data_IF_346131814607
#
_entry.id   IF_346131814607
#
_cell.length_a   1.000
_cell.length_b   1.000
_cell.length_c   1.000
_cell.angle_alpha   90.00
_cell.angle_beta   90.00
_cell.angle_gamma   90.00
#
_symmetry.space_group_name_H-M   'P 1'
#
loop_
_entity.id
_entity.type
_entity.pdbx_description
1 polymer ?
#
# COMPACT_ATOMS: atom_id res chain seq x y z
N UNK A 1 -17.15 29.46 -26.77
CA UNK A 1 -15.83 29.96 -26.03
C UNK A 1 -15.27 29.72 -25.33
N UNK A 2 -14.21 28.64 -25.57
CA UNK A 2 -13.04 28.18 -24.43
C UNK A 2 -12.74 29.64 -23.71
N UNK A 3 -12.60 29.99 -22.58
CA UNK A 3 -12.19 30.97 -21.72
C UNK A 3 -10.69 30.85 -22.04
N UNK A 4 -9.55 31.85 -22.58
CA UNK A 4 -8.77 31.95 -22.31
C UNK A 4 -7.74 31.23 -21.46
N UNK A 5 -6.89 30.72 -21.62
CA UNK A 5 -6.12 30.05 -20.75
C UNK A 5 -5.80 30.90 -20.00
N UNK A 6 -6.07 30.97 -18.90
CA UNK A 6 -5.43 31.86 -17.39
C UNK A 6 -4.26 31.28 -17.04
N UNK A 7 -3.00 31.85 -17.15
CA UNK A 7 -1.76 31.74 -16.95
C UNK A 7 -1.02 31.55 -15.87
N UNK A 8 -2.00 30.47 -14.57
CA UNK A 8 -1.56 30.89 -13.05
C UNK A 8 -0.59 30.48 -13.00
N UNK A 9 0.35 31.29 -13.05
CA UNK A 9 1.60 31.28 -12.16
C UNK A 9 1.57 30.50 -10.66
N UNK A 10 2.16 29.55 -10.07
CA UNK A 10 1.55 28.69 -9.10
C UNK A 10 2.74 29.86 -7.83
N UNK A 11 3.93 30.56 -8.28
CA UNK A 11 5.09 31.04 -7.46
C UNK A 11 3.97 32.18 -7.35
N UNK A 12 3.47 33.12 -8.54
CA UNK A 12 2.62 34.56 -8.11
C UNK A 12 1.28 33.96 -7.41
N UNK A 13 0.83 32.90 -7.40
CA UNK A 13 -0.21 32.57 -6.23
C UNK A 13 0.42 32.79 -5.22
N UNK A 14 0.71 31.87 -4.97
CA UNK A 14 2.07 31.60 -3.63
C UNK A 14 2.19 33.35 -3.13
N UNK A 15 2.82 33.82 -4.02
CA UNK A 15 3.07 35.60 -3.67
C UNK A 15 2.03 36.18 -3.46
N UNK A 16 1.09 36.66 -3.94
CA UNK A 16 0.41 37.01 -3.80
C UNK A 16 -0.85 36.72 -2.73
N UNK A 17 -0.61 35.52 -2.38
CA UNK A 17 -1.56 35.55 -1.10
C UNK A 17 -0.04 35.32 0.19
N UNK A 18 0.90 35.86 0.28
CA UNK A 18 1.53 35.63 1.33
C UNK A 18 1.71 34.14 1.90
N UNK A 19 1.82 33.23 0.89
CA UNK A 19 2.17 31.53 1.40
C UNK A 19 3.46 31.66 1.16
N UNK A 20 4.28 30.99 2.15
CA UNK A 20 5.16 30.01 2.36
C UNK A 20 5.42 29.01 1.91
N UNK A 21 5.48 27.85 0.73
CA UNK A 21 5.72 26.73 0.89
C UNK A 21 7.02 26.53 0.86
N UNK A 22 8.05 25.54 2.00
CA UNK A 22 9.22 25.28 2.30
C UNK A 22 8.68 23.58 2.87
N UNK A 23 9.55 22.93 1.80
CA UNK A 23 9.69 21.52 1.85
C UNK A 23 9.94 21.06 3.16
N UNK A 24 9.37 19.91 3.54
CA UNK A 24 9.31 19.50 4.99
C UNK A 24 10.06 18.49 4.87
N UNK A 25 10.92 17.90 6.04
CA UNK A 25 11.57 16.38 5.97
C UNK A 25 11.07 14.92 5.79
N UNK A 26 11.33 14.21 4.40
CA UNK A 26 10.84 13.11 4.03
C UNK A 26 10.28 12.49 5.18
N UNK A 27 9.45 11.79 5.44
CA UNK A 27 8.82 10.84 6.07
C UNK A 27 8.22 9.41 6.05
N UNK A 28 8.12 9.37 4.47
CA UNK A 28 7.54 8.26 3.90
C UNK A 28 8.70 7.77 2.91
N UNK A 29 9.07 6.66 2.72
CA UNK A 29 9.43 5.86 1.60
C UNK A 29 8.35 4.92 1.33
N UNK A 30 8.02 5.32 -0.29
CA UNK A 30 6.82 5.00 -0.99
C UNK A 30 7.34 3.43 -1.62
N UNK A 31 7.22 2.20 -1.33
CA UNK A 31 8.05 1.43 -2.56
C UNK A 31 7.08 0.49 -3.17
N UNK A 32 6.84 0.68 -4.83
CA UNK A 32 6.15 -0.02 -5.18
C UNK A 32 6.86 -1.54 -5.62
N UNK A 33 6.20 -2.75 -5.08
CA UNK A 33 6.60 -3.93 -4.75
C UNK A 33 6.78 -4.43 -6.38
N UNK A 34 5.82 -3.86 -7.39
CA UNK A 34 5.55 -4.81 -8.90
C UNK A 34 4.37 -4.73 -9.29
N UNK A 35 3.59 -5.39 -10.28
CA UNK A 35 2.53 -5.19 -10.73
C UNK A 35 1.59 -6.50 -11.00
N UNK A 36 2.09 -7.88 -10.14
CA UNK A 36 1.49 -8.89 -9.96
C UNK A 36 0.35 -8.49 -8.77
N UNK A 37 -0.76 -8.71 -9.00
CA UNK A 37 -2.16 -8.83 -8.50
C UNK A 37 -2.64 -10.40 -8.97
N UNK A 38 -3.83 -10.55 -7.93
CA UNK A 38 -4.68 -11.66 -8.02
C UNK A 38 -5.99 -11.10 -8.57
N UNK A 39 -6.04 -9.68 -8.78
CA UNK A 39 -6.88 -9.20 -9.34
C UNK A 39 -6.49 -7.86 -10.60
N UNK A 40 -7.26 -7.93 -11.60
CA UNK A 40 -7.36 -7.37 -12.77
C UNK A 40 -8.62 -6.02 -12.62
N UNK A 41 -8.45 -4.57 -12.07
CA UNK A 41 -9.37 -3.57 -11.56
C UNK A 41 -9.30 -3.13 -12.53
N UNK A 42 -10.75 -2.52 -13.06
CA UNK A 42 -10.62 -1.43 -14.10
C UNK A 42 -10.09 0.07 -14.22
N UNK A 43 -10.55 0.08 -12.49
CA UNK A 43 -9.45 1.68 -12.40
C UNK A 43 -8.22 1.43 -11.85
N UNK A 44 -7.49 0.82 -12.56
CA UNK A 44 -5.84 0.03 -11.69
C UNK A 44 -4.97 1.56 -12.73
N UNK A 45 -4.40 2.05 -12.16
CA UNK A 45 -3.31 3.19 -12.36
C UNK A 45 -1.90 2.52 -12.99
N UNK A 46 -1.58 1.77 -12.45
CA UNK A 46 -0.22 1.02 -12.40
C UNK A 46 -1.03 -0.03 -13.45
N UNK A 47 -1.83 -0.83 -13.84
CA UNK A 47 -2.75 -2.03 -14.84
C UNK A 47 -1.77 -3.11 -14.31
N UNK A 48 -1.94 -3.47 -12.86
CA UNK A 48 -1.67 -4.49 -12.22
C UNK A 48 -2.78 -5.66 -12.63
N UNK A 49 -1.97 -6.95 -12.56
CA UNK A 49 -2.96 -7.99 -12.80
C UNK A 49 -2.22 -9.42 -12.71
N UNK A 50 -3.09 -10.71 -13.17
CA UNK A 50 -2.23 -11.71 -12.40
C UNK A 50 -1.05 -12.80 -13.99
N UNK A 51 -1.13 -11.94 -14.74
CA UNK A 51 -0.38 -12.64 -15.65
C UNK A 51 0.84 -11.27 -15.47
N UNK A 52 0.99 -10.13 -14.71
CA UNK A 52 2.16 -9.35 -15.24
C UNK A 52 3.29 -10.54 -14.15
N UNK A 53 4.37 -9.46 -14.39
CA UNK A 53 5.48 -10.46 -14.23
C UNK A 53 6.64 -9.31 -13.44
N UNK A 54 6.14 -8.20 -13.96
CA UNK A 54 7.22 -6.68 -13.14
C UNK A 54 7.32 -6.66 -11.63
N UNK A 55 8.19 -7.22 -11.13
CA UNK A 55 8.21 -7.99 -9.66
C UNK A 55 9.67 -6.71 -9.36
N UNK A 56 9.74 -6.22 -7.93
CA UNK A 56 11.05 -6.05 -7.67
C UNK A 56 12.07 -6.77 -6.97
N UNK A 57 13.19 -6.53 -7.41
CA UNK A 57 13.48 -8.35 -7.11
C UNK A 57 14.35 -8.16 -5.56
N UNK A 58 14.96 -9.07 -5.17
CA UNK A 58 15.57 -9.56 -4.46
C UNK A 58 16.48 -8.60 -4.29
N UNK A 59 17.79 -8.26 -4.70
CA UNK A 59 18.67 -7.60 -4.91
C UNK A 59 18.54 -6.02 -4.79
N UNK A 60 17.31 -6.00 -5.36
CA UNK A 60 16.67 -4.36 -5.17
C UNK A 60 16.03 -4.21 -3.42
N UNK A 61 15.59 -5.28 -2.88
CA UNK A 61 14.95 -5.24 -1.63
C UNK A 61 16.07 -4.91 -1.41
N UNK A 62 17.12 -5.83 -1.24
CA UNK A 62 18.53 -5.93 -0.15
C UNK A 62 18.90 -4.40 -0.40
N UNK A 63 19.05 -3.79 -1.58
CA UNK A 63 19.86 -2.33 -1.60
C UNK A 63 18.86 -1.34 -1.64
N UNK A 64 17.37 -1.38 -0.96
CA UNK A 64 16.97 -0.25 -0.41
C UNK A 64 16.57 -0.47 1.18
N UNK A 65 16.96 -1.54 1.74
CA UNK A 65 16.64 -1.90 3.07
C UNK A 65 17.79 -1.16 3.49
N UNK A 66 19.28 -1.57 2.81
CA UNK A 66 20.56 -0.91 2.78
C UNK A 66 20.38 0.46 2.88
N UNK A 67 20.06 1.04 2.10
CA UNK A 67 19.63 2.80 2.17
C UNK A 67 18.63 3.08 3.10
N UNK A 68 17.65 2.13 3.20
CA UNK A 68 16.68 3.05 4.44
C UNK A 68 17.10 2.83 5.25
N UNK A 69 17.72 1.82 5.90
CA UNK A 69 18.45 1.80 7.44
C UNK A 69 19.13 2.92 7.65
N UNK A 70 19.81 3.79 6.70
CA UNK A 70 21.04 4.71 7.05
C UNK A 70 20.27 6.04 7.11
N UNK A 71 18.60 6.03 6.50
CA UNK A 71 18.42 7.53 6.73
C UNK A 71 17.16 7.56 7.84
N UNK A 72 17.02 8.76 7.86
CA UNK A 72 16.23 9.58 9.12
C UNK A 72 14.37 9.26 8.76
N UNK A 73 14.04 8.49 7.31
CA UNK A 73 12.91 8.41 6.92
C UNK A 73 11.76 7.44 8.07
N UNK A 74 10.86 7.47 8.69
CA UNK A 74 10.45 7.27 9.83
C UNK A 74 9.18 6.04 9.14
N UNK A 75 8.85 5.57 8.15
CA UNK A 75 7.58 4.91 7.59
C UNK A 75 7.94 4.26 5.96
N UNK A 76 7.66 3.23 6.02
CA UNK A 76 7.92 2.32 4.44
C UNK A 76 6.51 2.44 4.46
N UNK A 77 5.83 2.62 3.27
CA UNK A 77 4.68 2.45 2.52
C UNK A 77 4.65 1.81 1.71
N UNK A 78 4.21 0.38 1.49
CA UNK A 78 4.29 -1.32 0.56
C UNK A 78 2.94 -0.75 -0.51
N UNK A 79 3.26 -0.45 -1.77
CA UNK A 79 2.66 -0.70 -2.60
C UNK A 79 2.78 -1.42 -3.76
N UNK A 80 1.73 -1.20 -5.41
CA UNK A 80 2.04 -2.02 -6.34
C UNK A 80 0.95 -2.81 -6.80
N UNK A 81 0.93 -3.76 -7.16
CA UNK A 81 -0.50 -4.86 -7.41
C UNK A 81 -0.23 -5.72 -6.13
N UNK A 82 -0.22 -6.53 -5.31
CA UNK A 82 -0.45 -7.14 -4.33
C UNK A 82 1.18 -7.48 -3.59
N UNK A 83 1.34 -6.49 -2.52
CA UNK A 83 2.66 -6.68 -2.07
C UNK A 83 3.16 -8.05 -1.78
N UNK A 84 2.50 -8.75 -0.84
CA UNK A 84 2.37 -10.15 -0.45
C UNK A 84 2.40 -11.32 -1.17
N UNK A 85 2.56 -11.41 -2.72
CA UNK A 85 2.82 -11.83 -3.73
C UNK A 85 3.78 -11.89 -4.26
N UNK A 86 4.71 -10.67 -3.67
CA UNK A 86 6.33 -11.04 -4.14
C UNK A 86 7.35 -11.96 -3.13
N UNK A 87 7.83 -12.44 -3.39
CA UNK A 87 8.95 -13.39 -3.23
C UNK A 87 9.35 -12.84 -1.89
N UNK A 88 9.87 -11.70 -1.76
CA UNK A 88 10.93 -10.87 -1.06
C UNK A 88 10.14 -10.25 0.10
N UNK A 89 8.97 -10.33 -0.23
CA UNK A 89 7.69 -9.42 0.91
C UNK A 89 8.57 -9.47 2.50
N UNK A 90 8.67 -11.14 2.81
CA UNK A 90 8.68 -11.29 4.36
C UNK A 90 9.85 -11.09 4.94
N UNK A 91 11.26 -11.33 3.84
CA UNK A 91 12.29 -10.48 4.39
C UNK A 91 12.48 -9.54 4.34
N UNK A 92 11.68 -8.63 3.67
CA UNK A 92 12.00 -6.92 3.62
C UNK A 92 11.30 -7.08 4.92
N UNK A 93 10.29 -7.19 5.20
CA UNK A 93 9.74 -6.50 6.62
C UNK A 93 10.38 -6.73 7.33
N UNK A 94 10.87 -8.45 7.79
CA UNK A 94 12.23 -8.86 8.65
C UNK A 94 12.76 -8.10 8.88
N UNK A 95 13.53 -7.63 8.07
CA UNK A 95 15.26 -6.68 7.96
C UNK A 95 14.52 -5.69 8.61
N UNK A 96 13.90 -4.87 8.25
CA UNK A 96 13.03 -3.52 8.57
C UNK A 96 13.16 -3.59 9.87
N UNK A 97 11.87 -4.30 10.65
CA UNK A 97 12.14 -4.70 12.09
C UNK A 97 13.50 -5.08 13.06
N UNK A 98 14.15 -5.24 12.10
CA UNK A 98 15.62 -5.50 12.60
C UNK A 98 16.63 -4.18 12.44
N UNK A 99 16.11 -3.29 12.25
CA UNK A 99 16.59 -1.97 12.34
C UNK A 99 16.79 -1.50 14.11
N UNK A 100 18.07 -0.69 14.28
CA UNK A 100 18.20 0.29 15.52
C UNK A 100 17.21 0.98 15.91
N UNK A 101 16.82 1.51 14.88
CA UNK A 101 15.33 2.82 14.83
C UNK A 101 14.30 2.05 14.43
N UNK A 102 12.76 1.94 15.33
CA UNK A 102 11.94 1.39 14.78
C UNK A 102 11.32 2.10 14.03
N UNK A 103 10.89 1.58 12.86
CA UNK A 103 9.91 2.21 11.47
C UNK A 103 8.95 1.81 11.58
N UNK A 104 7.99 2.75 10.76
CA UNK A 104 6.38 2.35 10.94
C UNK A 104 5.95 1.56 9.50
N UNK A 105 5.61 0.37 9.38
CA UNK A 105 5.36 -0.05 8.32
C UNK A 105 3.81 0.02 7.37
N UNK A 106 3.55 0.44 7.05
CA UNK A 106 1.89 0.09 6.27
C UNK A 106 2.36 -0.45 4.88
N UNK A 107 1.21 -1.63 4.52
CA UNK A 107 1.26 -2.36 3.56
C UNK A 107 -0.15 -1.68 3.21
N UNK A 108 -0.41 -1.62 1.60
CA UNK A 108 -1.42 -1.44 0.69
C UNK A 108 -1.86 -2.43 0.31
N UNK A 109 -2.52 -3.67 0.33
CA UNK A 109 -3.47 -4.67 0.13
C UNK A 109 -4.87 -4.13 -0.43
N UNK A 110 -5.09 -5.27 -1.98
CA UNK A 110 -6.69 -5.86 -1.51
C UNK A 110 -6.69 -6.30 -0.66
N UNK A 111 -7.83 -6.45 0.06
CA UNK A 111 -8.36 -8.03 0.94
C UNK A 111 -8.71 -8.91 0.65
N UNK A 112 -8.77 -9.27 -0.92
CA UNK A 112 -9.19 -10.40 -1.61
C UNK A 112 -7.97 -11.70 -1.30
N UNK A 113 -7.04 -11.42 -1.09
CA UNK A 113 -5.28 -11.93 -0.99
C UNK A 113 -5.43 -13.05 0.09
N UNK A 114 -5.81 -12.22 1.33
CA UNK A 114 -6.38 -13.45 2.45
C UNK A 114 -6.92 -14.50 2.04
N UNK A 115 -8.37 -14.32 0.72
CA UNK A 115 -8.91 -15.82 0.85
C UNK A 115 -8.24 -16.36 -0.49
N UNK A 116 -7.02 -16.04 -1.11
CA UNK A 116 -6.41 -17.01 -2.33
C UNK A 116 -5.29 -18.16 -1.32
N UNK A 117 -5.33 -19.31 -2.05
CA UNK A 117 -4.64 -20.31 -1.64
C UNK A 117 -3.60 -20.00 -1.63
N UNK A 118 -2.53 -20.10 -0.24
CA UNK A 118 -1.42 -20.25 -0.34
C UNK A 118 -1.13 -18.99 0.40
N UNK A 119 -1.90 -18.24 0.57
CA UNK A 119 -1.77 -16.94 1.61
C UNK A 119 -2.55 -16.81 3.30
N UNK A 120 -2.80 -18.19 3.82
CA UNK A 120 -3.23 -18.39 4.83
C UNK A 120 -2.48 -17.21 6.37
N UNK A 121 -1.42 -16.98 5.86
CA UNK A 121 -0.32 -16.62 6.46
C UNK A 121 -0.27 -15.00 6.98
N UNK A 122 -0.92 -14.61 5.35
CA UNK A 122 -0.98 -13.10 6.02
C UNK A 122 -1.53 -12.42 6.73
N UNK A 123 -2.64 -12.69 7.26
CA UNK A 123 -3.32 -12.28 8.80
C UNK A 123 -2.54 -12.09 9.90
N UNK A 124 -1.72 -13.37 10.18
CA UNK A 124 -1.00 -13.72 11.48
C UNK A 124 0.38 -12.78 10.98
N UNK A 125 0.75 -12.82 9.66
CA UNK A 125 2.22 -12.09 9.97
C UNK A 125 2.22 -10.31 10.26
N UNK A 126 1.00 -9.61 9.08
CA UNK A 126 1.15 -8.80 9.49
C UNK A 126 0.83 -8.24 11.01
N UNK A 127 0.00 -9.00 11.70
CA UNK A 127 0.00 -8.84 13.54
C UNK A 127 1.02 -8.95 13.92
N UNK A 128 1.96 -10.00 13.60
CA UNK A 128 2.85 -10.33 14.49
C UNK A 128 4.11 -9.30 14.29
N UNK A 129 3.67 -8.38 12.85
CA UNK A 129 5.18 -7.48 12.87
C UNK A 129 4.19 -5.93 12.61
N UNK A 130 3.20 -6.32 13.54
CA UNK A 130 2.56 -4.91 13.80
C UNK A 130 2.52 -3.85 12.22
N UNK A 131 2.02 -4.58 11.27
CA UNK A 131 1.82 -3.59 10.26
C UNK A 131 0.99 -3.22 10.07
N UNK A 132 0.86 -1.42 9.70
CA UNK A 132 -0.51 -1.19 9.04
C UNK A 132 -1.44 -1.46 8.02
N UNK A 133 -2.66 -1.55 8.06
CA UNK A 133 -3.22 -1.76 6.77
C UNK A 133 -3.81 -0.81 6.16
N UNK A 134 -3.79 -0.34 4.75
CA UNK A 134 -4.84 0.23 4.07
C UNK A 134 -5.32 -0.78 3.21
N UNK A 135 -6.65 -0.90 3.66
CA UNK A 135 -7.17 -1.93 2.47
C UNK A 135 -7.46 -1.59 1.54
N UNK A 136 -7.73 -1.36 0.05
CA UNK A 136 -8.37 -1.20 -0.58
C UNK A 136 -9.98 -1.97 -1.10
N UNK A 137 -10.87 -0.70 -0.77
CA UNK A 137 -12.26 -1.13 -0.69
C UNK A 137 -13.60 0.21 -1.28
N UNK A 138 -13.84 0.10 -2.26
CA UNK A 138 -13.83 1.41 -3.43
C UNK A 138 -15.84 1.92 -2.31
N UNK A 139 -16.28 1.08 -2.16
CA UNK A 139 -17.59 1.59 -1.60
C UNK A 139 -18.03 0.36 -0.53
N UNK A 140 -19.11 0.48 0.08
CA UNK A 140 -20.26 -0.76 0.54
C UNK A 140 -21.13 -1.04 -0.17
N UNK A 141 -21.38 -0.76 -1.69
CA UNK A 141 -22.33 -1.51 -2.38
C UNK A 141 -21.88 -2.49 -3.36
N UNK A 142 -22.33 -3.88 -3.00
CA UNK A 142 -21.61 -4.92 -3.92
C UNK A 142 -21.62 -4.78 -5.68
N UNK A 143 -22.44 -4.01 -5.84
CA UNK A 143 -22.51 -4.37 -7.57
C UNK A 143 -21.10 -2.77 -7.61
N UNK A 144 -21.10 -1.99 -7.14
CA UNK A 144 -20.07 -0.63 -7.57
C UNK A 144 -18.82 -1.46 -7.60
N UNK A 145 -18.40 -2.31 -6.34
CA UNK A 145 -17.68 -3.22 -5.84
C UNK A 145 -17.18 -3.91 -7.23
N UNK A 146 -18.08 -4.85 -7.61
CA UNK A 146 -17.92 -5.36 -8.62
C UNK A 146 -17.53 -5.64 -10.10
N UNK A 147 -18.19 -4.16 -10.51
CA UNK A 147 -18.11 -3.47 -11.43
C UNK A 147 -16.62 -3.05 -11.68
N UNK A 148 -15.94 -2.71 -10.59
CA UNK A 148 -14.81 -1.85 -10.64
C UNK A 148 -13.46 -3.59 -10.28
N UNK A 149 -13.97 -3.82 -9.87
CA UNK A 149 -12.57 -4.95 -9.40
C UNK A 149 -12.97 -6.37 -9.37
N UNK A 150 -13.95 -6.97 -10.33
CA UNK A 150 -14.40 -8.23 -10.67
C UNK A 150 -15.73 -8.63 -9.62
N UNK A 151 -16.29 -9.96 -9.97
CA UNK A 151 -17.29 -10.92 -9.21
C UNK A 151 -16.70 -11.35 -7.89
N UNK A 152 -17.63 -11.54 -6.89
CA UNK A 152 -17.31 -12.40 -5.61
C UNK A 152 -16.22 -11.01 -4.69
N UNK A 153 -15.74 -10.03 -5.55
CA UNK A 153 -14.66 -9.01 -4.95
C UNK A 153 -15.11 -8.58 -3.15
N UNK A 154 -16.51 -8.52 -3.16
CA UNK A 154 -17.10 -7.61 -2.29
C UNK A 154 -17.61 -8.59 -1.20
N UNK A 155 -17.58 -10.11 -1.27
CA UNK A 155 -17.77 -10.96 -0.38
C UNK A 155 -16.54 -11.61 0.82
N UNK A 156 -15.81 -11.53 -0.84
CA UNK A 156 -14.09 -12.19 -0.36
C UNK A 156 -13.49 -10.77 0.75
N UNK A 157 -14.15 -9.77 -0.01
CA UNK A 157 -13.51 -8.57 1.00
C UNK A 157 -13.94 -8.64 2.48
N UNK A 158 -14.75 -8.30 2.61
CA UNK A 158 -16.08 -9.07 3.89
C UNK A 158 -15.41 -9.96 4.75
N UNK A 159 -15.38 -10.86 4.18
CA UNK A 159 -14.59 -12.06 4.73
C UNK A 159 -13.52 -11.90 5.41
N UNK A 160 -12.35 -11.27 4.70
CA UNK A 160 -10.64 -10.89 4.97
C UNK A 160 -10.86 -9.74 6.21
N UNK A 161 -12.05 -8.63 5.90
CA UNK A 161 -12.27 -7.67 7.23
C UNK A 161 -12.42 -8.15 8.24
N UNK A 162 -13.32 -9.35 8.38
CA UNK A 162 -13.96 -10.79 9.70
C UNK A 162 -12.49 -11.14 10.01
N UNK A 163 -11.77 -11.52 9.63
CA UNK A 163 -10.87 -12.34 9.84
C UNK A 163 -9.90 -11.25 10.71
N UNK A 164 -9.32 -10.17 9.88
CA UNK A 164 -8.60 -9.26 10.60
C UNK A 164 -9.24 -8.60 11.54
N UNK A 165 -10.55 -8.76 12.25
CA UNK A 165 -11.38 -8.06 13.29
C UNK A 165 -11.18 -8.85 14.38
N UNK A 166 -11.41 -10.12 13.88
CA UNK A 166 -11.18 -11.06 15.13
C UNK A 166 -9.72 -10.93 15.59
N UNK A 167 -8.43 -10.94 15.11
CA UNK A 167 -7.26 -11.10 16.11
C UNK A 167 -7.02 -9.42 16.46
N UNK A 168 -7.87 -8.56 16.01
CA UNK A 168 -8.02 -7.32 16.82
C UNK A 168 -7.47 -5.93 15.95
N UNK A 169 -7.49 -6.14 14.68
CA UNK A 169 -7.53 -4.45 13.69
C UNK A 169 -8.40 -3.95 13.68
N UNK A 170 -8.61 -2.66 13.58
CA UNK A 170 -9.23 -1.99 14.16
C UNK A 170 -9.93 -1.30 15.24
N UNK A 171 -9.32 -2.45 16.04
CA UNK A 171 -9.79 -2.12 17.49
C UNK A 171 -8.51 -2.15 18.54
N UNK A 172 -7.24 -3.10 18.14
CA UNK A 172 -6.20 -2.60 18.87
C UNK A 172 -5.52 -1.41 18.42
N UNK A 173 -4.56 -0.60 19.17
CA UNK A 173 -4.08 0.65 18.52
C UNK A 173 -2.88 -0.09 18.14
N UNK A 174 -2.23 -1.26 18.34
CA UNK A 174 -1.07 -1.65 17.65
C UNK A 174 -1.52 -1.89 16.35
N UNK A 175 -2.89 -2.15 16.21
CA UNK A 175 -3.33 -3.02 14.77
C UNK A 175 -4.03 -2.24 13.67
N UNK A 176 -3.63 -1.01 13.28
CA UNK A 176 -3.94 0.11 13.20
C UNK A 176 -4.86 -0.73 11.32
N UNK A 177 -5.70 -0.34 10.96
CA UNK A 177 -6.75 -0.38 9.43
C UNK A 177 -7.22 0.73 8.94
#
# INVERSE_FOLDING_TARGET
MIKSEQNYQFEATLESHQILLKRSNTKTLQLNMGKLCNLTCSHCHVNAGPNRRELISTETIANVVEWFSSTEISTLDLTGGTPEMVPGYKNLIRSVRNFTSSRKIITRLNATIIEEEGFDWVVDFLAENNIEIIASMPCYEPKNVEDQRGNGVFDKSISAFQKLNAIGYGRNPNLAM
#
